data_IF_055126515226
#
_entry.id   IF_055126515226
#
_cell.length_a   1.000
_cell.length_b   1.000
_cell.length_c   1.000
_cell.angle_alpha   90.00
_cell.angle_beta   90.00
_cell.angle_gamma   90.00
#
_symmetry.space_group_name_H-M   'P 1'
#
loop_
_entity.id
_entity.type
_entity.pdbx_description
1 polymer ?
#
# COMPACT_ATOMS: atom_id res chain seq x y z
N UNK A 1 -38.10 -13.37 -24.95
CA UNK A 1 -37.10 -13.90 -25.01
C UNK A 1 -35.96 -12.99 -25.65
N UNK A 2 -35.41 -12.58 -24.92
CA UNK A 2 -34.31 -11.63 -25.29
C UNK A 2 -33.15 -11.43 -23.78
N UNK A 3 -32.75 -12.55 -23.29
CA UNK A 3 -32.31 -12.38 -22.38
C UNK A 3 -30.62 -12.85 -22.52
N UNK A 4 -29.44 -11.99 -22.50
CA UNK A 4 -28.37 -11.93 -22.44
C UNK A 4 -26.87 -11.37 -23.60
N UNK A 5 -27.97 -9.94 -23.78
CA UNK A 5 -27.12 -9.55 -24.74
C UNK A 5 -26.16 -8.64 -24.28
N UNK A 6 -26.04 -8.21 -22.90
CA UNK A 6 -25.28 -7.04 -22.50
C UNK A 6 -24.03 -7.83 -22.10
N UNK A 7 -22.95 -7.59 -22.40
CA UNK A 7 -21.53 -7.41 -21.64
C UNK A 7 -20.68 -8.90 -21.70
N UNK A 8 -20.92 -9.91 -21.74
CA UNK A 8 -20.28 -11.21 -21.89
C UNK A 8 -19.66 -11.62 -23.74
N UNK A 9 -20.69 -12.14 -24.50
CA UNK A 9 -20.36 -11.77 -25.90
C UNK A 9 -19.49 -11.48 -26.50
N UNK A 10 -20.18 -9.69 -26.12
CA UNK A 10 -19.41 -8.36 -26.46
C UNK A 10 -18.21 -8.46 -26.55
N UNK A 11 -17.69 -8.12 -25.11
CA UNK A 11 -16.07 -8.38 -24.32
C UNK A 11 -15.22 -9.70 -25.28
N UNK A 12 -15.79 -10.41 -25.60
CA UNK A 12 -15.11 -11.97 -26.13
C UNK A 12 -14.73 -11.51 -28.15
N UNK A 13 -15.83 -10.93 -28.22
CA UNK A 13 -15.98 -10.50 -29.56
C UNK A 13 -14.76 -9.71 -29.45
N UNK A 14 -14.95 -8.42 -28.96
CA UNK A 14 -13.44 -7.67 -29.08
C UNK A 14 -12.33 -8.08 -29.03
N UNK A 15 -12.11 -8.89 -27.84
CA UNK A 15 -10.77 -9.55 -27.33
C UNK A 15 -10.37 -10.27 -28.96
N UNK A 16 -11.11 -10.98 -29.60
CA UNK A 16 -10.88 -11.98 -30.51
C UNK A 16 -10.59 -10.88 -31.52
N UNK A 17 -11.22 -9.90 -32.00
CA UNK A 17 -10.53 -8.66 -32.77
C UNK A 17 -8.97 -8.02 -32.48
N UNK A 18 -9.15 -7.84 -31.39
CA UNK A 18 -7.55 -7.50 -30.71
C UNK A 18 -6.63 -8.10 -31.15
N UNK A 19 -7.15 -9.61 -30.67
CA UNK A 19 -5.87 -10.67 -30.92
C UNK A 19 -5.56 -10.86 -32.03
N UNK A 20 -6.74 -10.45 -33.33
CA UNK A 20 -6.65 -11.06 -34.94
C UNK A 20 -5.53 -9.64 -35.20
N UNK A 21 -5.81 -8.32 -34.99
CA UNK A 21 -5.54 -7.51 -35.35
C UNK A 21 -3.73 -7.15 -34.59
N UNK A 22 -3.23 -7.53 -33.30
CA UNK A 22 -2.16 -7.65 -32.92
C UNK A 22 -1.22 -8.90 -33.12
N UNK A 23 -2.20 -9.90 -33.13
CA UNK A 23 -1.36 -11.22 -33.14
C UNK A 23 -0.97 -12.16 -32.05
N UNK A 24 -1.32 -13.40 -31.75
CA UNK A 24 -0.89 -14.51 -30.75
C UNK A 24 0.60 -13.63 -30.17
N UNK A 25 1.45 -13.76 -30.86
CA UNK A 25 3.15 -14.09 -30.85
C UNK A 25 3.23 -12.33 -29.75
N UNK A 26 2.99 -10.89 -30.47
CA UNK A 26 2.84 -10.21 -29.73
C UNK A 26 1.98 -9.73 -28.44
N UNK A 27 0.94 -10.05 -28.00
CA UNK A 27 -0.18 -10.17 -27.39
C UNK A 27 0.81 -11.05 -26.12
N UNK A 28 0.66 -12.40 -26.20
CA UNK A 28 1.29 -13.20 -25.63
C UNK A 28 3.05 -12.31 -24.80
N UNK A 29 3.93 -12.26 -25.85
CA UNK A 29 4.63 -11.15 -25.24
C UNK A 29 4.43 -10.28 -24.09
N UNK A 30 3.94 -9.56 -24.53
CA UNK A 30 3.75 -8.29 -23.81
C UNK A 30 2.82 -8.80 -22.36
N UNK A 31 1.71 -9.79 -22.59
CA UNK A 31 1.19 -10.49 -21.18
C UNK A 31 2.41 -11.20 -19.95
N UNK A 32 3.48 -11.51 -21.13
CA UNK A 32 4.28 -12.00 -20.18
C UNK A 32 5.03 -11.27 -19.03
N UNK A 33 5.75 -9.81 -20.05
CA UNK A 33 6.05 -8.77 -19.16
C UNK A 33 5.40 -8.54 -18.45
N UNK A 34 3.88 -7.89 -18.45
CA UNK A 34 3.27 -7.16 -17.45
C UNK A 34 2.96 -8.25 -16.45
N UNK A 35 2.50 -9.50 -16.69
CA UNK A 35 2.10 -10.42 -15.58
C UNK A 35 3.01 -10.64 -14.82
N UNK A 36 4.35 -10.48 -14.76
CA UNK A 36 6.09 -10.62 -13.91
C UNK A 36 5.37 -9.32 -13.32
N UNK A 37 5.37 -8.54 -13.69
CA UNK A 37 5.29 -6.98 -13.52
C UNK A 37 4.11 -6.86 -11.91
N UNK A 38 2.47 -7.72 -12.06
CA UNK A 38 1.47 -7.85 -11.49
C UNK A 38 1.86 -8.55 -10.21
N UNK A 39 2.68 -9.87 -11.10
CA UNK A 39 2.65 -10.61 -10.09
C UNK A 39 3.34 -10.38 -8.74
N UNK A 40 4.80 -9.70 -9.32
CA UNK A 40 5.31 -9.17 -8.06
C UNK A 40 5.25 -7.80 -7.47
N UNK A 41 4.20 -6.92 -8.17
CA UNK A 41 3.28 -6.09 -7.01
C UNK A 41 2.51 -6.72 -6.10
N UNK A 42 1.75 -8.17 -6.40
CA UNK A 42 0.42 -8.52 -5.83
C UNK A 42 1.38 -9.10 -4.81
N UNK A 43 2.63 -9.61 -4.84
CA UNK A 43 3.35 -10.26 -3.73
C UNK A 43 3.98 -9.13 -2.67
N UNK A 44 4.43 -8.21 -2.96
CA UNK A 44 4.88 -7.35 -2.17
C UNK A 44 3.92 -6.00 -1.80
N UNK A 45 2.41 -5.97 -2.05
CA UNK A 45 1.44 -6.00 -1.33
C UNK A 45 0.52 -6.92 -0.19
N UNK A 46 0.97 -8.39 -0.42
CA UNK A 46 0.64 -9.26 0.23
C UNK A 46 1.79 -9.47 1.44
N UNK A 47 3.37 -9.05 1.42
CA UNK A 47 4.47 -9.26 1.66
C UNK A 47 4.15 -8.01 3.01
N UNK A 48 3.55 -7.06 2.41
CA UNK A 48 3.75 -5.67 3.45
C UNK A 48 2.58 -6.08 4.57
N UNK A 49 0.93 -6.40 3.93
CA UNK A 49 0.07 -6.49 5.05
C UNK A 49 0.50 -7.66 6.09
N UNK A 50 1.46 -8.88 5.24
CA UNK A 50 1.70 -9.97 6.57
C UNK A 50 2.73 -9.26 7.70
N UNK A 51 3.72 -8.17 7.47
CA UNK A 51 4.45 -7.38 7.86
C UNK A 51 3.58 -6.25 8.71
N UNK A 52 2.81 -6.00 8.48
CA UNK A 52 1.98 -5.07 9.23
C UNK A 52 0.97 -6.09 10.43
N UNK A 53 0.72 -7.18 10.27
CA UNK A 53 -0.27 -7.96 10.89
C UNK A 53 1.26 -8.56 12.03
N UNK A 54 2.21 -9.03 11.47
CA UNK A 54 3.65 -9.38 12.52
C UNK A 54 4.51 -8.57 13.35
N UNK A 55 4.07 -7.09 13.12
CA UNK A 55 4.71 -6.15 14.35
C UNK A 55 3.99 -5.92 15.86
N UNK A 56 4.69 -6.93 16.37
CA UNK A 56 4.20 -6.22 17.96
C UNK A 56 4.61 -4.66 17.74
N UNK A 57 3.44 -4.09 18.11
CA UNK A 57 3.71 -2.40 18.69
C UNK A 57 4.69 -2.60 19.50
N UNK A 58 5.91 -0.96 18.90
CA UNK A 58 6.78 -0.86 19.74
C UNK A 58 6.12 0.21 20.55
N UNK A 59 6.18 -0.97 22.31
CA UNK A 59 5.77 -0.65 23.49
C UNK A 59 6.62 0.54 23.04
N UNK A 60 6.10 2.33 23.76
CA UNK A 60 6.30 3.30 23.42
C UNK A 60 6.59 2.89 25.18
N UNK A 61 7.78 2.85 25.64
CA UNK A 61 8.36 3.26 27.04
C UNK A 61 8.24 4.30 27.33
N UNK A 62 7.10 4.91 27.79
CA UNK A 62 6.57 5.89 28.62
C UNK A 62 7.88 6.63 29.56
N UNK A 63 9.14 6.95 29.48
CA UNK A 63 10.18 7.34 30.17
C UNK A 63 9.81 9.28 31.16
N UNK A 64 8.88 9.40 30.77
CA UNK A 64 7.55 10.41 31.63
C UNK A 64 7.55 9.97 32.86
N UNK A 65 8.67 9.25 34.02
CA UNK A 65 8.68 10.02 34.94
C UNK A 65 9.61 9.49 35.97
N UNK A 66 10.53 10.27 36.45
CA UNK A 66 11.92 10.52 37.33
C UNK A 66 12.92 11.00 36.71
N UNK A 67 12.88 12.50 36.30
CA UNK A 67 14.19 12.98 36.21
C UNK A 67 13.33 14.49 37.30
N UNK A 68 13.08 14.64 38.49
CA UNK A 68 12.80 15.88 38.95
C UNK A 68 13.78 16.46 39.86
N UNK A 69 15.02 17.33 39.89
CA UNK A 69 15.62 17.72 40.80
C UNK A 69 15.07 19.43 40.86
N UNK A 70 14.13 19.46 41.50
CA UNK A 70 14.53 20.74 42.33
C UNK A 70 14.88 20.62 43.61
N UNK A 71 16.23 20.96 43.48
CA UNK A 71 15.93 22.63 43.84
C UNK A 71 17.58 23.72 43.58
N UNK A 72 17.41 24.51 42.56
CA UNK A 72 18.04 25.93 43.02
C UNK A 72 17.50 27.11 43.09
N UNK A 73 17.95 27.78 43.91
CA UNK A 73 17.45 28.98 44.48
C UNK A 73 18.63 29.87 44.58
N UNK A 74 18.00 31.17 43.55
CA UNK A 74 18.97 32.39 43.63
C UNK A 74 18.31 33.67 43.18
N UNK A 75 17.53 34.56 43.52
CA UNK A 75 17.49 35.61 43.93
C UNK A 75 18.29 36.54 43.59
N UNK A 76 17.22 37.42 43.17
CA UNK A 76 17.78 38.72 42.97
C UNK A 76 16.10 39.52 42.05
N UNK A 77 15.75 40.28 43.00
CA UNK A 77 15.96 41.85 42.01
C UNK A 77 14.12 41.74 41.35
N UNK A 78 12.58 42.13 41.87
CA UNK A 78 12.32 43.69 41.73
C UNK A 78 11.32 43.67 42.82
N UNK A 79 12.08 44.29 43.94
CA UNK A 79 10.80 45.21 44.58
C UNK A 79 10.44 46.46 43.60
N UNK A 80 8.97 46.58 43.82
CA UNK A 80 8.67 48.37 44.11
C UNK A 80 7.50 48.89 42.37
N UNK A 81 6.56 47.83 42.22
CA UNK A 81 5.18 48.83 42.01
C UNK A 81 3.83 48.17 41.78
#
# INVERSE_FOLDING_TARGET
>A
MLNNALTLPHLLLIAVVVLVLFGKGKVSALMGEVGRGVTAFKRGVEDENAAAAAQPAPAVEDRTAQDAPVPQQQAADKTLT
#
